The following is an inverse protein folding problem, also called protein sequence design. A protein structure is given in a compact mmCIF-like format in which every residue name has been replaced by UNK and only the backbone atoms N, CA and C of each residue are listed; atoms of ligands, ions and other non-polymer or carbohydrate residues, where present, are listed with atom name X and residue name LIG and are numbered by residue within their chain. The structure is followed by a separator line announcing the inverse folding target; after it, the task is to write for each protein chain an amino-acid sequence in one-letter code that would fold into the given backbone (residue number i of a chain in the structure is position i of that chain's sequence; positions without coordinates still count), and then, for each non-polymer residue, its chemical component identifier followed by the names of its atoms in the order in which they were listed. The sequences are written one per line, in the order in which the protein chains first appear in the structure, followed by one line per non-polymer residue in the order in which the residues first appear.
data_IF_642622385403
#
_entry.id   IF_642622385403
#
_cell.length_a   1.000
_cell.length_b   1.000
_cell.length_c   1.000
_cell.angle_alpha   90.00
_cell.angle_beta   90.00
_cell.angle_gamma   90.00
#
_symmetry.space_group_name_H-M   'P 1'
#
loop_
_entity.id
_entity.type
_entity.pdbx_description
1 polymer ?
#
# COMPACT_ATOMS: atom_id res chain seq x y z
N UNK A 1 41.15 15.09 -62.31
CA UNK A 1 40.80 16.42 -60.79
C UNK A 1 39.58 16.11 -60.70
N UNK A 2 39.39 15.49 -59.36
CA UNK A 2 38.30 14.82 -59.20
C UNK A 2 37.68 15.55 -57.88
N UNK A 3 36.42 15.64 -57.76
CA UNK A 3 34.70 16.16 -56.97
C UNK A 3 35.69 15.76 -55.34
N UNK A 4 35.92 16.84 -54.41
CA UNK A 4 35.64 17.08 -52.89
C UNK A 4 34.11 17.15 -52.61
N UNK A 5 33.74 16.19 -51.85
CA UNK A 5 32.42 15.65 -51.59
C UNK A 5 32.71 16.43 -49.90
N UNK A 6 31.78 17.24 -49.45
CA UNK A 6 31.56 17.79 -48.52
C UNK A 6 30.86 16.93 -47.09
N UNK A 7 31.51 16.57 -46.50
CA UNK A 7 31.07 15.29 -45.73
C UNK A 7 30.40 16.23 -44.19
N UNK A 8 29.21 17.05 -44.11
CA UNK A 8 28.67 17.30 -42.76
C UNK A 8 28.94 16.10 -41.75
N UNK A 9 29.35 16.05 -40.53
CA UNK A 9 29.30 15.64 -39.40
C UNK A 9 28.28 15.95 -38.94
N UNK A 10 27.02 14.86 -38.46
CA UNK A 10 26.19 14.91 -38.05
C UNK A 10 26.74 14.65 -36.32
N UNK A 11 26.50 15.49 -35.75
CA UNK A 11 27.05 15.15 -33.93
C UNK A 11 26.45 13.57 -33.44
N UNK A 12 27.25 12.68 -33.44
CA UNK A 12 27.06 11.61 -32.62
C UNK A 12 26.37 11.73 -31.24
N UNK A 13 24.73 11.63 -31.35
CA UNK A 13 24.50 11.50 -30.43
C UNK A 13 24.93 10.27 -29.19
N UNK A 14 25.73 10.54 -28.68
CA UNK A 14 26.52 9.40 -27.70
C UNK A 14 24.88 8.81 -26.43
N UNK A 15 24.73 7.86 -26.92
CA UNK A 15 23.64 7.48 -26.18
C UNK A 15 23.85 7.13 -24.53
N UNK A 16 24.70 7.89 -23.92
CA UNK A 16 24.86 7.16 -22.65
C UNK A 16 23.84 7.00 -21.63
N UNK A 17 23.59 5.63 -21.74
CA UNK A 17 22.51 5.16 -20.53
C UNK A 17 22.32 5.81 -19.55
N UNK A 18 21.94 6.85 -19.22
CA UNK A 18 21.99 6.95 -18.02
C UNK A 18 21.11 5.76 -17.30
N UNK A 19 22.08 5.66 -15.95
CA UNK A 19 22.04 4.39 -14.94
C UNK A 19 20.79 4.32 -14.32
N UNK A 20 20.35 3.46 -13.81
CA UNK A 20 19.75 2.83 -12.52
C UNK A 20 20.18 3.76 -11.21
N UNK A 21 19.31 5.15 -11.09
CA UNK A 21 19.43 5.76 -9.90
C UNK A 21 18.39 4.75 -8.65
N UNK A 22 19.74 4.60 -8.11
CA UNK A 22 19.35 3.92 -6.40
C UNK A 22 19.36 4.91 -5.41
N UNK A 23 18.16 5.61 -4.57
CA UNK A 23 17.72 6.13 -3.26
C UNK A 23 17.50 5.24 -2.03
N UNK A 24 18.12 5.52 -1.17
CA UNK A 24 17.86 4.67 0.32
C UNK A 24 16.90 6.09 1.28
N UNK A 25 15.86 5.33 1.93
CA UNK A 25 14.88 6.47 2.64
C UNK A 25 16.23 6.90 3.73
N UNK A 26 15.86 8.37 4.09
CA UNK A 26 16.71 8.70 4.82
C UNK A 26 18.21 8.86 4.13
N UNK A 27 18.92 8.44 3.69
CA UNK A 27 20.36 8.62 3.06
C UNK A 27 20.54 10.33 2.25
N UNK A 28 21.47 11.09 2.38
CA UNK A 28 21.66 11.95 2.30
C UNK A 28 21.29 12.76 0.80
N UNK A 29 21.40 13.15 0.41
CA UNK A 29 20.48 13.83 -1.51
C UNK A 29 21.92 13.27 -2.01
N UNK A 30 21.76 12.81 -3.43
CA UNK A 30 22.72 12.37 -5.07
C UNK A 30 22.79 13.32 -5.32
N UNK A 31 23.77 13.98 -5.87
CA UNK A 31 23.87 14.99 -7.11
C UNK A 31 23.50 14.54 -8.48
N UNK A 32 22.75 14.74 -9.22
CA UNK A 32 22.17 13.90 -10.62
C UNK A 32 21.77 15.04 -11.45
N UNK A 33 22.14 14.74 -12.67
CA UNK A 33 21.37 15.40 -13.78
C UNK A 33 19.96 14.85 -14.34
N UNK A 34 19.07 16.18 -14.82
CA UNK A 34 17.66 15.71 -15.08
C UNK A 34 17.59 16.50 -15.99
N UNK A 35 16.73 15.94 -16.77
CA UNK A 35 15.67 16.83 -17.86
C UNK A 35 15.10 17.80 -17.56
N UNK A 36 14.30 18.72 -17.82
CA UNK A 36 13.04 19.42 -17.27
C UNK A 36 12.18 18.62 -16.99
N UNK A 37 11.78 17.75 -17.50
CA UNK A 37 10.44 16.48 -17.89
C UNK A 37 10.83 15.78 -16.57
N UNK A 38 12.14 15.12 -16.30
CA UNK A 38 12.12 14.43 -14.92
C UNK A 38 11.96 15.05 -13.80
N UNK A 39 12.53 16.47 -14.26
CA UNK A 39 12.43 17.11 -12.83
C UNK A 39 10.95 17.05 -12.50
N UNK A 40 10.23 17.84 -13.54
CA UNK A 40 8.61 18.19 -13.48
C UNK A 40 7.60 16.53 -12.86
N UNK A 41 7.87 15.97 -13.48
CA UNK A 41 7.47 14.08 -13.10
C UNK A 41 7.94 14.13 -11.78
N UNK A 42 8.97 14.20 -11.21
CA UNK A 42 9.16 13.48 -9.93
C UNK A 42 9.05 14.07 -9.00
N UNK A 43 8.78 15.82 -9.00
CA UNK A 43 8.27 16.89 -8.17
C UNK A 43 6.78 16.57 -8.27
N UNK A 44 5.88 16.66 -9.20
CA UNK A 44 4.78 16.47 -9.72
C UNK A 44 4.01 14.70 -8.96
N UNK A 45 4.97 14.05 -9.16
CA UNK A 45 4.18 13.00 -8.86
C UNK A 45 4.48 12.03 -7.28
N UNK A 46 5.28 13.16 -6.73
CA UNK A 46 5.66 13.20 -5.56
C UNK A 46 7.12 12.31 -5.08
N UNK A 47 7.20 11.44 -5.69
CA UNK A 47 8.32 10.28 -5.85
C UNK A 47 9.10 10.24 -5.18
N UNK A 48 10.14 11.29 -5.48
CA UNK A 48 11.65 11.40 -4.57
C UNK A 48 11.62 13.59 -4.34
N UNK A 49 12.24 13.69 -3.90
CA UNK A 49 12.51 14.89 -2.96
C UNK A 49 13.86 15.52 -3.87
N UNK A 50 12.95 16.32 -5.01
CA UNK A 50 14.36 17.15 -5.83
C UNK A 50 14.39 18.47 -5.28
N UNK A 51 15.89 19.32 -5.18
CA UNK A 51 16.06 20.51 -4.88
C UNK A 51 16.77 20.82 -6.02
N UNK A 52 16.73 22.02 -6.72
CA UNK A 52 17.82 22.54 -7.74
C UNK A 52 18.92 22.95 -6.76
N UNK A 53 20.00 22.73 -8.07
CA UNK A 53 21.43 23.16 -7.40
C UNK A 53 21.81 24.64 -8.29
N UNK A 54 22.73 25.30 -7.80
CA UNK A 54 23.27 26.51 -8.13
C UNK A 54 23.60 25.58 -10.11
N UNK A 55 23.95 24.35 -9.89
CA UNK A 55 24.28 24.49 -12.15
C UNK A 55 22.71 24.50 -12.64
N UNK A 56 22.57 24.92 -13.48
CA UNK A 56 21.46 24.62 -14.29
C UNK A 56 21.46 23.15 -14.71
N UNK A 57 20.16 22.12 -14.87
CA UNK A 57 20.44 21.42 -15.16
C UNK A 57 20.87 19.59 -13.86
N UNK A 58 20.98 20.34 -12.94
CA UNK A 58 21.76 19.38 -12.17
C UNK A 58 21.40 19.71 -10.63
N UNK A 59 20.93 18.43 -10.37
CA UNK A 59 19.91 18.85 -9.29
C UNK A 59 19.93 17.68 -7.70
N UNK A 60 19.93 18.02 -6.84
CA UNK A 60 20.10 17.21 -5.40
C UNK A 60 18.85 16.37 -5.51
N UNK A 61 18.94 15.04 -5.38
CA UNK A 61 17.70 14.12 -5.27
C UNK A 61 17.89 12.94 -3.83
N UNK A 62 16.63 13.17 -3.28
CA UNK A 62 16.59 12.04 -2.09
C UNK A 62 15.48 11.72 -2.06
N UNK A 63 15.80 10.16 -1.71
CA UNK A 63 14.04 9.38 -1.23
C UNK A 63 13.28 10.06 -0.98
N UNK A 64 11.83 9.89 -1.52
CA UNK A 64 10.49 10.46 -1.18
C UNK A 64 9.96 10.09 0.13
N UNK A 65 9.10 9.69 0.21
CA UNK A 65 8.26 9.04 1.22
C UNK A 65 7.79 7.39 1.12
N UNK A 66 8.00 7.40 -0.59
CA UNK A 66 7.38 6.10 -1.19
C UNK A 66 8.40 5.42 -1.72
N UNK A 67 8.56 3.48 -1.51
CA UNK A 67 9.63 2.95 -1.83
C UNK A 67 9.03 2.24 -3.36
N UNK A 68 9.87 1.76 -4.07
CA UNK A 68 9.48 0.84 -5.23
C UNK A 68 10.28 1.21 -6.57
N UNK A 69 9.91 1.21 -7.64
CA UNK A 69 10.69 1.59 -9.04
C UNK A 69 9.60 1.81 -9.82
N UNK A 70 10.09 2.73 -10.22
CA UNK A 70 10.11 3.90 -11.48
C UNK A 70 10.85 3.68 -12.59
N UNK A 71 10.29 3.52 -13.87
CA UNK A 71 10.72 3.99 -15.24
C UNK A 71 10.55 5.41 -15.36
N UNK A 72 11.29 6.66 -16.20
CA UNK A 72 11.06 7.51 -16.37
C UNK A 72 12.01 7.69 -17.47
N UNK A 73 11.17 7.06 -18.77
CA UNK A 73 11.90 6.79 -19.73
C UNK A 73 12.96 5.79 -19.62
N UNK A 74 13.69 6.33 -20.19
CA UNK A 74 15.44 5.29 -20.29
C UNK A 74 16.18 5.11 -19.26
N UNK A 75 15.30 6.05 -17.88
CA UNK A 75 15.84 5.71 -16.48
C UNK A 75 15.04 4.87 -15.33
N UNK A 76 16.17 4.33 -15.11
CA UNK A 76 15.01 4.05 -13.71
C UNK A 76 15.44 4.88 -12.57
N UNK A 77 14.11 4.41 -11.60
CA UNK A 77 14.74 5.36 -10.29
C UNK A 77 14.31 4.28 -9.63
N UNK A 78 15.22 3.94 -8.17
CA UNK A 78 14.54 2.74 -7.12
C UNK A 78 14.83 3.35 -5.88
N UNK A 79 13.66 3.24 -5.48
CA UNK A 79 13.64 3.50 -4.00
C UNK A 79 13.09 2.70 -3.03
N UNK A 80 14.40 2.51 -1.73
CA UNK A 80 14.68 1.91 -0.64
C UNK A 80 14.10 2.24 0.34
N UNK A 81 13.60 1.44 1.24
CA UNK A 81 13.23 1.53 2.83
C UNK A 81 14.37 1.25 3.26
N UNK A 82 14.09 1.89 4.36
CA UNK A 82 14.84 1.90 5.67
C UNK A 82 15.57 0.46 6.05
N UNK A 83 14.22 0.02 5.84
CA UNK A 83 13.90 -1.49 6.50
C UNK A 83 14.64 -2.23 5.65
N UNK A 84 15.54 -3.16 5.88
CA UNK A 84 16.46 -3.85 4.60
C UNK A 84 16.06 -5.14 4.58
N UNK A 85 14.83 -5.96 5.46
CA UNK A 85 13.98 -6.83 5.21
C UNK A 85 12.57 -6.54 4.35
N UNK A 86 13.06 -7.11 3.13
CA UNK A 86 11.59 -7.14 2.16
C UNK A 86 10.45 -8.02 3.23
N UNK A 87 10.81 -8.74 3.95
CA UNK A 87 9.61 -9.64 4.46
C UNK A 87 8.79 -9.05 5.71
N UNK A 88 9.50 -8.06 6.65
CA UNK A 88 9.11 -7.04 6.97
C UNK A 88 7.92 -6.51 6.39
N UNK A 89 8.65 -6.05 4.90
CA UNK A 89 7.45 -4.85 4.50
C UNK A 89 6.03 -5.77 4.05
N UNK A 90 6.08 -6.92 3.14
CA UNK A 90 5.24 -7.73 2.82
C UNK A 90 4.69 -8.01 4.44
N UNK A 91 4.68 -8.49 5.49
CA UNK A 91 3.84 -8.90 6.48
C UNK A 91 3.29 -7.67 7.33
N UNK A 92 4.22 -5.97 7.03
CA UNK A 92 3.21 -5.11 7.79
C UNK A 92 2.14 -4.68 6.73
N UNK A 93 2.17 -4.87 5.60
CA UNK A 93 1.61 -4.51 4.48
C UNK A 93 0.32 -5.16 4.44
N UNK A 94 0.57 -6.71 4.29
CA UNK A 94 -0.60 -8.00 4.65
C UNK A 94 -1.14 -7.79 5.95
N UNK A 95 -0.89 -7.31 6.98
CA UNK A 95 -1.15 -7.43 8.08
C UNK A 95 -2.04 -6.27 8.58
N UNK A 96 -1.87 -5.10 7.83
CA UNK A 96 -2.65 -4.14 7.46
C UNK A 96 -3.68 -4.19 6.50
N UNK A 97 -3.44 -5.29 6.03
CA UNK A 97 -4.88 -5.34 4.97
C UNK A 97 -6.15 -6.61 5.54
N UNK A 98 -5.23 -7.52 6.07
CA UNK A 98 -6.10 -8.59 6.79
C UNK A 98 -5.27 -9.35 7.86
N UNK A 99 -5.62 -8.19 8.89
CA UNK A 99 -5.09 -9.14 10.41
C UNK A 99 -5.07 -10.63 10.90
N UNK A 100 -6.42 -11.15 10.68
CA UNK A 100 -6.51 -12.40 11.16
C UNK A 100 -6.01 -13.27 10.41
N UNK A 101 -5.42 -12.78 8.88
CA UNK A 101 -4.63 -13.93 7.83
C UNK A 101 -3.10 -14.06 7.95
N UNK A 102 -2.59 -12.42 8.57
CA UNK A 102 -1.18 -12.63 8.21
C UNK A 102 -0.49 -12.58 9.56
N UNK A 103 -1.39 -12.94 10.73
CA UNK A 103 -0.54 -13.12 11.97
C UNK A 103 0.55 -14.37 11.71
N UNK A 104 -0.02 -15.76 10.92
CA UNK A 104 1.21 -16.61 10.93
C UNK A 104 2.27 -16.49 9.94
N UNK A 105 2.39 -14.98 9.20
CA UNK A 105 3.35 -15.23 7.97
C UNK A 105 3.36 -16.24 7.30
N UNK A 106 2.56 -16.02 6.60
CA UNK A 106 2.64 -17.34 5.42
C UNK A 106 3.13 -17.23 3.99
N UNK A 107 3.97 -16.01 3.97
CA UNK A 107 4.57 -15.65 2.54
C UNK A 107 6.36 -15.13 2.91
N UNK A 108 6.77 -15.62 2.88
CA UNK A 108 8.51 -15.60 2.55
C UNK A 108 8.57 -15.27 1.06
N UNK A 109 9.43 -13.82 1.14
CA UNK A 109 10.40 -13.95 -0.01
C UNK A 109 11.71 -14.35 -0.16
N UNK A 110 12.16 -14.27 -1.02
CA UNK A 110 13.67 -14.53 -1.15
C UNK A 110 14.49 -13.11 -1.39
N UNK A 111 15.40 -13.36 -0.71
CA UNK A 111 16.10 -12.25 -0.55
C UNK A 111 16.50 -11.63 -1.90
N UNK A 112 16.37 -10.41 -1.98
CA UNK A 112 15.74 -9.29 -3.09
C UNK A 112 16.02 -7.74 -2.91
N UNK A 113 16.67 -7.36 -3.80
CA UNK A 113 16.96 -5.96 -4.13
C UNK A 113 16.12 -4.98 -4.60
N UNK A 114 14.83 -5.26 -4.87
CA UNK A 114 13.67 -4.58 -4.96
C UNK A 114 12.54 -5.37 -4.82
N UNK A 115 11.32 -5.13 -4.29
CA UNK A 115 9.90 -5.44 -3.39
C UNK A 115 9.35 -5.96 -4.81
N UNK A 116 9.20 -5.10 -5.71
CA UNK A 116 8.25 -5.63 -6.89
C UNK A 116 8.38 -6.68 -7.76
N UNK A 117 9.67 -7.09 -7.96
CA UNK A 117 10.37 -8.26 -8.70
C UNK A 117 10.35 -9.00 -7.46
N UNK A 118 10.34 -9.46 -6.43
CA UNK A 118 10.35 -10.53 -5.20
C UNK A 118 8.67 -10.37 -5.13
N UNK A 119 8.02 -9.54 -5.23
CA UNK A 119 6.61 -10.10 -4.80
C UNK A 119 6.16 -10.96 -6.57
N UNK A 120 6.46 -10.38 -7.43
CA UNK A 120 6.46 -11.13 -8.79
C UNK A 120 6.66 -12.66 -8.67
N UNK A 121 7.95 -12.86 -8.33
CA UNK A 121 8.93 -13.92 -8.26
C UNK A 121 7.72 -15.03 -7.24
N UNK A 122 7.84 -14.54 -5.74
CA UNK A 122 7.06 -15.27 -4.81
C UNK A 122 5.48 -15.51 -5.50
N UNK A 123 4.80 -14.75 -5.82
CA UNK A 123 3.16 -14.60 -6.49
C UNK A 123 3.29 -15.83 -7.51
N UNK A 124 4.45 -15.49 -8.66
CA UNK A 124 4.05 -16.59 -9.60
C UNK A 124 4.52 -18.01 -9.16
N UNK A 125 5.53 -18.32 -8.22
CA UNK A 125 5.83 -19.62 -7.86
C UNK A 125 4.29 -20.12 -6.79
N UNK A 126 4.16 -19.35 -6.22
CA UNK A 126 3.14 -19.75 -5.29
C UNK A 126 1.30 -20.14 -6.08
N UNK A 127 1.11 -19.20 -7.05
CA UNK A 127 0.04 -19.25 -7.72
C UNK A 127 -0.16 -20.28 -8.80
N UNK A 128 1.11 -20.80 -9.62
CA UNK A 128 1.55 -21.69 -10.25
C UNK A 128 1.39 -22.79 -9.59
N UNK A 129 1.79 -23.02 -8.01
CA UNK A 129 1.70 -24.38 -7.52
C UNK A 129 -0.04 -24.30 -7.14
N UNK A 130 -0.31 -23.65 -6.48
CA UNK A 130 -1.84 -23.53 -6.70
C UNK A 130 -2.79 -24.48 -7.56
N UNK A 131 -2.58 -23.32 -8.83
CA UNK A 131 -2.93 -23.48 -9.83
C UNK A 131 -2.53 -24.84 -10.76
N UNK A 132 -2.01 -25.86 -10.41
CA UNK A 132 -1.67 -27.30 -10.56
C UNK A 132 -2.92 -27.92 -10.99
N UNK A 133 -3.42 -27.89 -9.56
CA UNK A 133 -5.19 -29.16 -9.29
C UNK A 133 -6.19 -28.90 -10.15
N UNK A 134 -6.25 -27.01 -10.81
CA UNK A 134 -7.17 -26.56 -11.21
C UNK A 134 -7.43 -25.42 -10.55
N UNK A 135 -8.24 -24.59 -11.35
CA UNK A 135 -8.54 -23.30 -10.36
C UNK A 135 -9.86 -23.35 -9.34
N UNK A 136 -9.99 -21.77 -8.77
CA UNK A 136 -11.15 -22.40 -7.98
C UNK A 136 -12.66 -21.95 -8.64
N UNK A 137 -13.25 -23.45 -8.64
CA UNK A 137 -14.71 -23.48 -9.29
C UNK A 137 -15.80 -22.74 -8.03
N UNK A 138 -16.35 -21.99 -8.45
CA UNK A 138 -17.60 -21.77 -7.21
C UNK A 138 -18.95 -21.05 -8.31
N UNK A 139 -19.69 -20.86 -7.47
CA UNK A 139 -21.22 -20.15 -8.25
C UNK A 139 -20.93 -18.80 -8.25
N UNK A 140 -21.73 -18.05 -9.24
CA UNK A 140 -22.07 -16.72 -9.30
C UNK A 140 -23.11 -16.62 -10.01
N UNK A 141 -23.95 -15.56 -9.90
CA UNK A 141 -25.34 -15.01 -9.62
C UNK A 141 -24.68 -14.47 -11.08
N UNK A 142 -25.62 -14.47 -12.61
CA UNK A 142 -25.11 -14.00 -13.90
C UNK A 142 -26.43 -13.26 -13.92
N UNK A 143 -26.55 -12.38 -14.26
CA UNK A 143 -27.91 -11.15 -14.65
C UNK A 143 -27.77 -11.21 -16.63
N UNK A 144 -28.21 -11.91 -17.40
CA UNK A 144 -28.53 -12.10 -18.69
C UNK A 144 -29.79 -11.73 -19.04
N UNK A 145 -29.62 -12.35 -20.82
CA UNK A 145 -31.01 -11.80 -21.56
C UNK A 145 -31.24 -13.15 -22.33
N UNK A 146 -31.84 -14.45 -22.06
CA UNK A 146 -32.24 -15.36 -23.06
C UNK A 146 -33.18 -15.86 -23.67
N UNK A 147 -33.24 -16.32 -24.50
CA UNK A 147 -34.67 -17.00 -25.38
C UNK A 147 -35.51 -17.81 -24.17
N UNK A 148 -34.92 -18.46 -23.22
CA UNK A 148 -35.01 -19.39 -22.82
C UNK A 148 -35.76 -18.81 -20.84
N UNK A 149 -36.69 -19.38 -20.03
CA UNK A 149 -36.27 -19.71 -18.98
C UNK A 149 -35.05 -20.11 -17.90
N UNK A 150 -34.27 -19.50 -17.69
CA UNK A 150 -33.16 -20.18 -16.51
C UNK A 150 -33.04 -19.24 -15.54
N UNK A 151 -33.30 -20.47 -14.26
CA UNK A 151 -32.98 -19.47 -13.23
C UNK A 151 -34.20 -18.64 -12.84
N UNK A 152 -34.28 -17.73 -12.33
CA UNK A 152 -35.42 -17.12 -12.04
C UNK A 152 -35.69 -15.79 -12.94
N UNK A 153 -37.11 -15.59 -13.13
CA UNK A 153 -37.33 -14.21 -14.17
C UNK A 153 -36.83 -12.63 -13.37
N UNK A 154 -36.28 -12.17 -13.84
CA UNK A 154 -36.25 -10.42 -13.57
C UNK A 154 -37.31 -9.86 -13.96
N UNK A 155 -38.58 -9.67 -13.96
CA UNK A 155 -40.01 -9.64 -14.01
C UNK A 155 -40.15 -7.99 -14.10
N UNK A 156 -39.29 -6.96 -12.97
CA UNK A 156 -39.13 -5.70 -13.00
C UNK A 156 -38.48 -4.77 -14.10
N UNK A 157 -37.15 -5.71 -14.42
CA UNK A 157 -36.53 -5.29 -15.36
C UNK A 157 -37.33 -5.87 -17.07
N UNK A 158 -37.57 -7.09 -17.08
CA UNK A 158 -38.89 -7.26 -18.43
C UNK A 158 -39.70 -6.00 -18.23
N UNK A 159 -40.71 -5.78 -17.05
CA UNK A 159 -41.63 -4.84 -17.30
C UNK A 159 -41.24 -3.52 -17.73
N UNK A 160 -40.19 -2.69 -17.23
CA UNK A 160 -39.60 -1.57 -17.47
C UNK A 160 -38.70 -1.50 -18.65
N UNK A 161 -38.01 -2.57 -18.73
CA UNK A 161 -36.90 -1.77 -19.52
C UNK A 161 -37.45 -2.85 -21.15
N UNK A 162 -37.88 -3.89 -20.97
CA UNK A 162 -38.54 -4.60 -22.26
C UNK A 162 -39.94 -4.85 -22.35
N UNK A 163 -40.43 -3.93 -22.15
CA UNK A 163 -42.26 -3.90 -22.30
C UNK A 163 -42.46 -4.42 -23.36
N UNK A 164 -43.52 -5.15 -23.95
CA UNK A 164 -44.06 -5.42 -25.44
C UNK A 164 -43.03 -6.82 -25.51
N UNK A 165 -42.23 -6.67 -25.41
CA UNK A 165 -41.09 -7.72 -25.91
C UNK A 165 -41.08 -9.21 -25.29
N UNK A 166 -41.84 -10.13 -25.54
CA UNK A 166 -41.74 -11.65 -25.00
C UNK A 166 -40.35 -12.23 -24.26
N UNK A 167 -39.58 -12.01 -25.81
CA UNK A 167 -37.77 -12.96 -25.72
C UNK A 167 -37.04 -11.48 -26.02
N UNK A 168 -35.88 -11.37 -25.53
CA UNK A 168 -35.30 -12.21 -24.53
C UNK A 168 -35.83 -11.73 -23.79
N UNK A 169 -35.85 -12.54 -22.51
CA UNK A 169 -36.66 -12.81 -21.21
C UNK A 169 -34.73 -12.06 -20.14
N UNK A 170 -35.33 -11.62 -19.54
CA UNK A 170 -34.40 -11.08 -18.40
C UNK A 170 -34.50 -11.83 -17.36
N UNK A 171 -33.63 -12.80 -17.44
CA UNK A 171 -33.31 -13.64 -16.45
C UNK A 171 -31.78 -13.81 -14.90
N UNK A 172 -32.06 -14.55 -13.92
CA UNK A 172 -30.95 -14.32 -13.31
C UNK A 172 -30.85 -15.63 -13.02
N UNK A 173 -29.57 -16.26 -13.59
CA UNK A 173 -29.11 -17.59 -12.49
C UNK A 173 -27.82 -17.62 -11.91
N UNK A 174 -27.86 -18.77 -11.17
CA UNK A 174 -26.58 -19.20 -10.75
C UNK A 174 -25.18 -20.42 -11.44
N UNK A 175 -24.38 -19.96 -11.82
CA UNK A 175 -23.67 -20.57 -12.81
C UNK A 175 -21.95 -20.80 -12.07
N UNK A 176 -22.01 -22.32 -12.25
CA UNK A 176 -20.88 -22.77 -12.06
C UNK A 176 -19.85 -22.58 -12.59
N UNK A 177 -18.94 -21.82 -12.50
CA UNK A 177 -17.82 -21.38 -13.16
C UNK A 177 -16.82 -21.09 -12.43
N UNK A 178 -15.64 -20.89 -13.33
CA UNK A 178 -13.70 -20.61 -12.61
C UNK A 178 -13.86 -18.91 -12.86
N UNK A 179 -14.87 -18.66 -13.41
CA UNK A 179 -15.05 -16.51 -12.91
C UNK A 179 -15.29 -16.05 -11.49
N UNK A 180 -14.69 -16.92 -10.45
CA UNK A 180 -14.74 -16.05 -9.37
C UNK A 180 -14.06 -15.02 -9.02
N UNK A 181 -14.25 -14.23 -7.30
CA UNK A 181 -13.64 -13.64 -7.08
C UNK A 181 -12.28 -13.96 -6.44
N UNK A 182 -11.79 -15.58 -6.02
CA UNK A 182 -10.47 -15.29 -6.59
C UNK A 182 -9.59 -15.41 -7.63
N UNK A 183 -10.14 -16.14 -8.73
CA UNK A 183 -9.46 -16.07 -10.06
C UNK A 183 -9.38 -14.82 -10.66
N UNK A 184 -10.48 -13.85 -10.69
CA UNK A 184 -10.54 -12.52 -11.15
C UNK A 184 -9.12 -11.58 -10.15
N UNK A 185 -9.44 -11.89 -9.21
CA UNK A 185 -8.10 -11.40 -8.11
C UNK A 185 -6.47 -11.64 -8.97
N UNK A 186 -6.79 -13.38 -8.76
CA UNK A 186 -5.38 -13.37 -9.07
C UNK A 186 -5.32 -13.31 -11.02
N UNK A 187 -5.98 -13.43 -11.84
CA UNK A 187 -6.16 -12.64 -13.52
C UNK A 187 -5.56 -10.85 -12.78
N UNK A 188 -5.99 -10.32 -12.49
CA UNK A 188 -5.73 -8.86 -12.14
C UNK A 188 -4.55 -8.74 -11.46
N UNK A 189 -3.69 -9.58 -10.79
CA UNK A 189 -2.34 -9.43 -10.11
C UNK A 189 -1.38 -9.77 -10.83
N UNK A 190 -1.67 -10.95 -11.73
CA UNK A 190 -0.82 -11.40 -12.82
C UNK A 190 -0.56 -10.77 -13.82
N UNK A 191 -1.53 -9.64 -14.18
CA UNK A 191 -1.78 -8.54 -15.88
C UNK A 191 -0.98 -7.86 -15.29
N UNK A 192 -0.78 -7.67 -13.38
CA UNK A 192 -0.10 -6.38 -13.06
C UNK A 192 1.58 -6.51 -13.24
N UNK A 193 1.42 -7.71 -12.36
CA UNK A 193 3.01 -8.01 -11.80
C UNK A 193 3.66 -8.34 -13.31
N UNK A 194 3.16 -8.64 -14.68
CA UNK A 194 3.80 -8.67 -15.94
C UNK A 194 4.12 -7.25 -16.35
N UNK A 195 3.78 -6.16 -15.63
CA UNK A 195 4.19 -4.99 -15.97
C UNK A 195 5.94 -4.14 -15.46
N UNK A 196 5.63 -4.70 -14.73
CA UNK A 196 6.67 -5.06 -13.26
C UNK A 196 8.47 -4.71 -14.29
N UNK A 197 8.81 -3.61 -13.83
CA UNK A 197 10.41 -3.83 -14.35
C UNK A 197 11.05 -4.63 -13.76
N UNK A 198 12.43 -5.00 -14.65
CA UNK A 198 13.27 -6.40 -13.95
C UNK A 198 12.62 -7.61 -13.83
N UNK A 199 11.59 -7.67 -14.17
CA UNK A 199 11.02 -9.24 -13.56
C UNK A 199 12.22 -10.66 -14.35
N UNK A 200 12.44 -11.12 -13.36
CA UNK A 200 12.89 -12.48 -14.18
C UNK A 200 12.13 -12.85 -14.83
N UNK A 201 13.51 -13.59 -15.99
CA UNK A 201 12.88 -14.43 -17.40
C UNK A 201 11.85 -15.90 -16.75
N UNK A 202 12.45 -16.50 -15.30
CA UNK A 202 11.52 -17.65 -15.14
C UNK A 202 10.30 -16.86 -14.22
N UNK A 203 9.53 -15.89 -13.59
CA UNK A 203 8.94 -15.11 -12.97
C UNK A 203 7.72 -14.76 -14.02
N UNK A 204 8.48 -14.51 -15.40
CA UNK A 204 8.01 -13.52 -16.86
C UNK A 204 7.17 -14.73 -17.28
N UNK A 205 7.71 -15.72 -17.68
CA UNK A 205 7.72 -17.42 -18.17
C UNK A 205 6.56 -18.27 -17.49
N UNK A 206 6.61 -17.64 -16.11
CA UNK A 206 5.37 -18.29 -15.08
C UNK A 206 3.98 -17.73 -15.00
N UNK A 207 4.45 -15.70 -15.40
CA UNK A 207 3.10 -15.42 -15.10
C UNK A 207 2.45 -15.51 -16.35
N UNK A 208 3.18 -15.15 -17.85
CA UNK A 208 2.20 -15.66 -19.25
C UNK A 208 1.57 -17.26 -19.03
N UNK A 209 2.03 -18.22 -18.58
CA UNK A 209 1.50 -19.65 -18.39
C UNK A 209 -0.01 -19.16 -17.30
N UNK A 210 0.43 -18.24 -16.28
CA UNK A 210 -1.30 -18.25 -15.18
C UNK A 210 -2.03 -17.30 -16.05
N UNK A 211 -1.94 -16.70 -17.00
CA UNK A 211 -2.25 -15.46 -17.81
C UNK A 211 -3.19 -16.75 -18.82
N UNK A 212 -2.66 -17.44 -19.28
CA UNK A 212 -3.04 -18.12 -20.10
C UNK A 212 -4.13 -19.40 -19.44
N UNK A 213 -3.84 -19.62 -18.35
CA UNK A 213 -4.86 -20.62 -17.56
C UNK A 213 -5.94 -19.88 -17.09
N UNK A 214 -5.86 -18.90 -16.55
CA UNK A 214 -6.81 -17.98 -16.25
C UNK A 214 -7.79 -17.14 -17.34
N UNK A 215 -7.29 -17.32 -18.67
CA UNK A 215 -7.88 -17.14 -20.11
C UNK A 215 -9.18 -17.26 -20.23
N UNK A 216 -10.20 -18.00 -19.36
CA UNK A 216 -11.66 -17.92 -19.11
C UNK A 216 -12.23 -16.90 -17.97
N UNK A 217 -11.16 -16.30 -17.46
CA UNK A 217 -11.67 -15.52 -16.51
C UNK A 217 -12.36 -13.65 -16.90
N UNK A 218 -12.72 -13.02 -16.40
CA UNK A 218 -13.29 -12.29 -16.80
C UNK A 218 -12.19 -11.11 -15.92
N UNK A 219 -11.12 -10.00 -16.61
CA UNK A 219 -10.32 -9.55 -16.46
C UNK A 219 -11.11 -8.39 -15.99
N UNK A 220 -11.24 -7.63 -14.53
CA UNK A 220 -11.84 -6.47 -14.18
C UNK A 220 -11.01 -5.07 -15.16
N UNK A 221 -12.27 -4.36 -15.29
CA UNK A 221 -12.11 -2.96 -15.90
C UNK A 221 -11.27 -2.07 -15.56
N UNK A 222 -10.58 -1.41 -15.58
CA UNK A 222 -10.01 -0.03 -14.87
C UNK A 222 -10.72 0.58 -13.91
N UNK A 223 -10.05 0.72 -12.86
CA UNK A 223 -11.35 1.36 -11.72
C UNK A 223 -12.10 0.54 -11.31
N UNK A 224 -12.65 -0.57 -11.72
CA UNK A 224 -13.55 -1.60 -11.15
C UNK A 224 -12.72 -1.83 -9.69
N UNK A 225 -13.86 -1.54 -8.70
CA UNK A 225 -13.56 -2.46 -7.38
C UNK A 225 -13.26 -3.70 -7.37
N UNK A 226 -12.00 -3.94 -6.21
CA UNK A 226 -11.59 -4.97 -6.41
C UNK A 226 -12.58 -6.29 -5.86
N UNK A 227 -12.36 -7.61 -6.22
CA UNK A 227 -13.44 -8.46 -5.96
C UNK A 227 -12.94 -8.57 -4.11
N UNK A 228 -13.93 -8.65 -2.88
CA UNK A 228 -13.68 -9.82 -1.91
C UNK A 228 -13.59 -11.12 -1.60
N UNK A 229 -12.67 -11.43 -1.69
CA UNK A 229 -12.73 -13.30 -0.97
C UNK A 229 -12.60 -13.56 0.38
N UNK A 230 -12.88 -14.71 0.90
CA UNK A 230 -12.81 -14.87 2.33
C UNK A 230 -12.44 -16.90 2.26
N UNK A 231 -11.27 -16.50 3.12
CA UNK A 231 -10.86 -17.59 3.38
C UNK A 231 -11.60 -18.68 3.47
N UNK A 232 -11.42 -20.15 3.21
CA UNK A 232 -12.76 -21.07 3.52
C UNK A 232 -11.25 -22.64 3.00
N UNK A 233 -12.16 -23.36 3.44
CA UNK A 233 -11.47 -24.85 3.08
C UNK A 233 -11.27 -25.28 1.56
N UNK A 234 -12.43 -24.48 0.73
CA UNK A 234 -11.95 -24.94 -0.74
C UNK A 234 -11.11 -24.35 -1.50
N UNK A 235 -10.83 -22.44 -1.02
CA UNK A 235 -9.48 -22.22 -1.39
C UNK A 235 -8.38 -21.81 -0.75
N UNK A 236 -8.00 -22.99 0.37
CA UNK A 236 -7.85 -22.84 1.54
C UNK A 236 -6.12 -23.04 0.65
N UNK A 237 -5.95 -23.93 -0.89
CA UNK A 237 -4.48 -24.13 -1.37
C UNK A 237 -4.03 -22.54 -2.57
N UNK A 238 -5.11 -21.19 -2.51
CA UNK A 238 -4.97 -20.46 -3.20
C UNK A 238 -5.04 -19.08 -1.92
N UNK A 239 -4.50 -19.26 -0.86
CA UNK A 239 -4.60 -18.53 0.47
C UNK A 239 -3.46 -17.44 0.14
N UNK A 240 -1.98 -18.47 -0.12
CA UNK A 240 -1.00 -17.54 -0.04
C UNK A 240 -0.80 -16.56 -1.54
N UNK A 241 -1.69 -16.82 -2.60
CA UNK A 241 -1.32 -16.36 -3.80
C UNK A 241 -2.43 -15.10 -3.81
N UNK A 242 -3.36 -15.24 -3.03
CA UNK A 242 -4.60 -14.13 -2.97
C UNK A 242 -4.05 -13.25 -2.23
N UNK A 243 -3.18 -13.57 -1.16
CA UNK A 243 -2.77 -12.65 -0.07
C UNK A 243 -1.58 -11.87 -0.87
N UNK A 244 -0.44 -12.51 -1.50
CA UNK A 244 0.46 -11.37 -2.12
C UNK A 244 -0.38 -10.88 -3.41
N UNK A 245 -1.01 -11.37 -4.46
CA UNK A 245 -2.09 -10.64 -5.26
C UNK A 245 -3.07 -9.22 -4.64
N UNK A 246 -3.49 -9.53 -3.37
CA UNK A 246 -4.07 -8.32 -2.77
C UNK A 246 -2.64 -7.02 -2.13
N UNK A 247 -1.91 -7.88 -1.84
CA UNK A 247 -0.54 -6.68 -1.82
C UNK A 247 -0.17 -6.38 -3.11
N UNK A 248 0.19 -7.26 -3.84
CA UNK A 248 0.62 -6.79 -5.45
C UNK A 248 -0.64 -5.59 -5.85
N UNK A 249 -1.66 -5.57 -5.80
CA UNK A 249 -2.79 -4.67 -6.18
C UNK A 249 -2.75 -3.45 -4.91
N UNK A 250 -2.26 -3.71 -3.73
CA UNK A 250 -1.91 -2.29 -3.00
C UNK A 250 -1.03 -1.22 -3.35
N UNK A 251 -0.19 -1.80 -3.80
CA UNK A 251 0.93 -0.37 -4.63
C UNK A 251 0.24 0.38 -5.67
N UNK A 252 0.96 1.56 -5.58
CA UNK A 252 0.18 2.70 -6.17
C UNK A 252 1.15 2.48 -7.62
N UNK A 253 0.37 2.80 -8.44
CA UNK A 253 0.70 2.43 -9.71
C UNK A 253 0.74 3.73 -10.55
N UNK A 254 1.98 4.04 -11.11
CA UNK A 254 2.75 5.17 -12.01
C UNK A 254 1.90 5.05 -13.60
N UNK A 255 1.10 5.60 -14.02
CA UNK A 255 1.06 5.43 -15.85
C UNK A 255 0.60 6.94 -16.01
N UNK A 256 2.33 7.77 -16.61
CA UNK A 256 2.01 9.34 -16.80
C UNK A 256 2.79 10.04 -17.70
N UNK A 257 1.93 10.48 -18.48
CA UNK A 257 2.90 11.06 -19.78
C UNK A 257 3.16 12.53 -18.99
N UNK A 258 3.99 12.78 -19.28
CA UNK A 258 4.73 14.70 -19.35
C UNK A 258 5.76 14.32 -20.84
N UNK A 259 5.09 15.43 -21.67
CA UNK A 259 5.51 15.70 -22.88
C UNK A 259 5.67 14.23 -23.60
N UNK A 260 7.17 14.01 -23.94
CA UNK A 260 7.65 12.45 -24.49
C UNK A 260 8.03 11.35 -23.69
N UNK A 261 8.08 12.49 -22.14
CA UNK A 261 8.72 11.53 -21.17
C UNK A 261 7.52 10.59 -20.72
N UNK A 262 7.23 8.94 -20.47
CA UNK A 262 6.52 8.09 -20.04
C UNK A 262 7.15 8.03 -18.63
N UNK A 263 6.33 8.04 -17.61
CA UNK A 263 6.89 7.26 -16.04
C UNK A 263 5.66 6.05 -16.00
N UNK A 264 6.30 5.17 -15.83
CA UNK A 264 5.90 3.67 -15.61
C UNK A 264 6.46 3.20 -14.26
N UNK A 265 5.37 2.85 -13.10
CA UNK A 265 6.05 1.59 -11.53
C UNK A 265 5.63 2.06 -10.79
N UNK A 266 5.63 1.05 -9.81
CA UNK A 266 5.30 0.69 -8.60
C UNK A 266 5.96 1.06 -7.41
N UNK A 267 4.90 1.25 -6.66
CA UNK A 267 5.60 2.15 -5.72
C UNK A 267 4.63 2.06 -3.88
N UNK A 268 4.87 2.22 -3.14
CA UNK A 268 4.29 1.86 -1.84
C UNK A 268 4.63 2.78 -0.79
N UNK A 269 3.76 3.41 -0.13
CA UNK A 269 3.91 4.87 0.58
C UNK A 269 3.68 4.09 1.91
N UNK A 270 5.40 4.59 2.43
CA UNK A 270 5.81 3.65 3.72
C UNK A 270 5.14 3.78 5.08
N UNK A 271 4.71 5.37 5.17
CA UNK A 271 4.69 5.89 6.27
C UNK A 271 2.92 5.18 6.36
N UNK A 272 2.14 4.96 5.41
CA UNK A 272 0.75 4.96 5.83
C UNK A 272 0.50 3.34 5.35
N UNK A 273 1.59 2.39 5.09
CA UNK A 273 2.17 0.86 5.75
C UNK A 273 2.12 0.90 7.05
N UNK A 274 2.72 1.52 7.57
CA UNK A 274 3.10 1.88 8.97
C UNK A 274 2.00 2.07 9.77
N UNK A 275 1.17 3.08 9.65
CA UNK A 275 0.06 3.90 10.16
C UNK A 275 -0.87 2.79 9.91
N UNK A 276 -0.87 1.99 9.03
CA UNK A 276 -2.51 1.27 8.80
C UNK A 276 -2.09 -0.25 9.48
N UNK A 277 -0.63 -0.79 9.83
CA UNK A 277 -0.21 -1.80 10.62
C UNK A 277 -0.29 -1.21 11.92
N UNK A 278 0.20 -0.31 12.26
CA UNK A 278 -0.24 -0.07 13.93
C UNK A 278 -1.42 0.27 14.25
N UNK A 279 -2.37 0.91 13.20
CA UNK A 279 -3.32 0.98 13.74
C UNK A 279 -4.14 0.31 13.84
N UNK A 280 -4.42 -0.90 13.18
CA UNK A 280 -4.98 -2.22 12.61
C UNK A 280 -4.91 -3.07 13.83
N UNK A 281 -3.24 -3.28 14.09
CA UNK A 281 -2.57 -4.19 15.18
C UNK A 281 -2.81 -3.27 16.78
N UNK A 282 -3.27 -2.18 16.71
CA UNK A 282 -3.37 -1.58 18.32
C UNK A 282 -5.11 -1.57 19.02
N UNK A 283 -5.72 -1.32 17.59
CA UNK A 283 -7.24 -1.94 17.47
C UNK A 283 -7.57 -3.67 18.03
N UNK A 284 -7.20 -4.23 17.29
CA UNK A 284 -6.63 -5.89 18.04
C UNK A 284 -6.64 -5.73 19.06
N UNK A 285 -5.51 -5.27 19.53
CA UNK A 285 -4.88 -5.95 20.74
C UNK A 285 -5.08 -4.67 22.05
N UNK A 286 -6.46 -3.72 21.78
CA UNK A 286 -7.52 -2.86 22.63
C UNK A 286 -8.67 -3.81 22.39
N UNK A 287 -8.94 -4.54 21.80
CA UNK A 287 -9.87 -5.19 21.98
C UNK A 287 -10.62 -6.23 23.27
N UNK A 288 -9.45 -6.62 24.30
CA UNK A 288 -9.81 -7.25 25.41
C UNK A 288 -10.02 -6.17 26.70
N UNK A 289 -9.69 -4.64 26.30
CA UNK A 289 -9.94 -3.34 27.19
C UNK A 289 -11.57 -2.96 26.99
N UNK A 290 -11.92 -3.22 25.89
CA UNK A 290 -13.73 -3.05 25.81
C UNK A 290 -13.27 -1.78 24.72
N UNK A 291 -14.69 -1.35 24.60
CA UNK A 291 -14.99 -0.01 23.85
C UNK A 291 -14.95 -0.40 22.61
N UNK A 292 -14.26 0.38 21.61
CA UNK A 292 -14.35 0.58 20.07
C UNK A 292 -13.01 1.56 19.49
N UNK A 293 -12.46 0.90 18.41
CA UNK A 293 -11.19 1.70 18.12
C UNK A 293 -12.27 2.68 16.63
N UNK A 294 -11.59 3.78 16.75
CA UNK A 294 -11.95 4.38 15.57
C UNK A 294 -10.55 5.04 14.47
N UNK A 295 -10.10 4.20 13.60
CA UNK A 295 -8.95 4.65 12.86
C UNK A 295 -9.61 5.79 12.30
N UNK A 296 -8.12 6.68 11.38
CA UNK A 296 -8.77 8.21 11.11
C UNK A 296 -9.73 9.01 11.17
N UNK A 297 -9.90 9.30 12.54
CA UNK A 297 -10.97 9.63 13.15
C UNK A 297 -11.29 11.48 12.88
N UNK A 298 -12.05 11.90 12.08
CA UNK A 298 -11.83 13.53 11.84
C UNK A 298 -12.57 13.91 12.46
N UNK A 299 -12.26 15.34 13.27
CA UNK A 299 -13.06 15.88 14.48
C UNK A 299 -12.23 17.85 13.95
N UNK A 300 -13.63 18.60 14.37
CA UNK A 300 -13.11 19.87 14.36
C UNK A 300 -11.92 20.06 15.38
N UNK A 301 -10.87 21.26 14.83
CA UNK A 301 -10.10 21.87 15.76
C UNK A 301 -10.88 22.95 16.97
N UNK A 302 -11.28 23.59 15.74
CA UNK A 302 -11.95 24.95 16.39
C UNK A 302 -13.02 25.63 16.14
N UNK A 303 -13.84 26.12 16.68
CA UNK A 303 -15.24 25.83 16.90
C UNK A 303 -16.06 26.60 15.39
N UNK A 304 -15.06 26.98 14.97
CA UNK A 304 -15.99 27.40 13.06
C UNK A 304 -15.93 25.78 12.42
N UNK A 305 -14.54 25.09 12.92
CA UNK A 305 -15.00 23.79 11.81
C UNK A 305 -14.02 23.83 10.76
N UNK A 306 -13.43 25.04 10.28
CA UNK A 306 -12.41 25.42 9.30
C UNK A 306 -11.22 24.68 9.54
N UNK A 307 -10.76 24.24 10.51
CA UNK A 307 -9.60 23.22 11.06
C UNK A 307 -10.11 22.09 11.33
N UNK A 308 -9.46 20.64 10.38
CA UNK A 308 -10.02 19.27 11.07
C UNK A 308 -8.67 18.81 11.27
N UNK A 309 -8.76 18.01 12.82
CA UNK A 309 -7.63 17.61 13.03
C UNK A 309 -7.80 15.72 12.80
N UNK A 310 -6.99 14.98 12.31
CA UNK A 310 -7.24 13.49 12.21
C UNK A 310 -6.17 13.00 13.03
N UNK A 311 -6.33 12.28 13.93
CA UNK A 311 -5.41 11.36 14.38
C UNK A 311 -5.30 10.35 13.97
N UNK A 312 -4.41 9.13 14.17
CA UNK A 312 -4.40 7.71 13.21
C UNK A 312 -5.29 7.09 13.86
N UNK A 313 -5.33 7.44 14.98
CA UNK A 313 -6.33 6.14 15.95
C UNK A 313 -6.82 6.56 17.32
N UNK A 314 -8.55 6.32 17.05
CA UNK A 314 -8.80 6.75 18.89
C UNK A 314 -9.85 5.94 19.23
N UNK A 315 -9.39 5.59 21.11
CA UNK A 315 -9.99 4.46 21.27
C UNK A 315 -11.29 5.03 22.33
N UNK A 316 -11.97 4.91 21.91
CA UNK A 316 -13.57 5.19 23.12
C UNK A 316 -13.44 4.12 23.89
N UNK A 317 -14.18 4.80 25.48
CA UNK A 317 -14.29 3.63 26.19
C UNK A 317 -15.71 3.02 25.66
N UNK A 318 -16.62 2.57 26.44
CA UNK A 318 -17.90 1.88 26.41
C UNK A 318 -19.05 3.06 26.06
N UNK A 319 -18.80 4.60 26.17
CA UNK A 319 -19.30 5.45 25.81
C UNK A 319 -18.80 6.65 24.80
N UNK A 320 -19.02 7.49 24.40
CA UNK A 320 -18.55 8.39 23.12
C UNK A 320 -17.66 9.13 23.60
N UNK A 321 -17.14 9.09 24.38
CA UNK A 321 -15.63 10.13 25.25
C UNK A 321 -14.09 9.61 24.93
N UNK A 322 -13.54 9.95 24.00
CA UNK A 322 -11.79 9.49 23.41
C UNK A 322 -11.40 9.13 24.90
N UNK A 323 -10.85 7.52 25.31
CA UNK A 323 -10.23 7.22 26.07
C UNK A 323 -8.50 7.38 26.10
N UNK A 324 -7.94 7.09 24.53
CA UNK A 324 -6.54 7.37 23.69
C UNK A 324 -6.66 7.68 22.74
N UNK A 325 -5.50 8.83 22.49
CA UNK A 325 -5.51 9.29 21.45
C UNK A 325 -3.74 8.81 20.85
N UNK A 326 -3.73 8.20 19.39
CA UNK A 326 -3.03 7.40 19.51
C UNK A 326 -2.39 7.88 17.66
N UNK A 327 -1.08 8.45 17.68
CA UNK A 327 -0.57 8.65 15.86
C UNK A 327 0.65 7.67 15.26
N UNK A 328 0.70 7.47 14.32
CA UNK A 328 2.00 6.46 14.25
C UNK A 328 2.70 7.24 12.82
N UNK A 329 4.21 7.45 13.96
CA UNK A 329 5.16 8.25 12.79
C UNK A 329 6.15 7.51 12.48
N UNK A 330 6.10 7.20 11.26
CA UNK A 330 7.21 6.39 10.28
C UNK A 330 8.62 7.69 10.13
N UNK A 331 9.00 7.33 11.11
CA UNK A 331 10.61 8.26 10.90
C UNK A 331 11.32 7.39 12.13
N UNK A 332 12.55 7.98 11.64
CA UNK A 332 13.77 7.80 12.46
C UNK A 332 13.78 9.56 13.56
N UNK A 333 13.88 9.08 14.77
CA UNK A 333 14.27 10.28 15.27
C UNK A 333 15.70 10.51 14.94
N UNK A 334 15.91 11.95 14.99
CA UNK A 334 16.87 13.12 14.48
C UNK A 334 17.54 12.84 15.82
N UNK A 335 19.37 13.09 15.11
CA UNK A 335 20.18 13.28 17.08
C UNK A 335 19.56 14.84 16.98
N UNK A 336 19.02 15.59 16.06
CA UNK A 336 19.51 17.28 16.72
C UNK A 336 17.54 17.17 17.40
N UNK A 337 16.64 16.02 18.39
CA UNK A 337 15.77 16.62 18.94
C UNK A 337 14.12 15.74 18.12
N UNK A 338 13.21 15.73 18.92
CA UNK A 338 12.20 15.32 18.71
C UNK A 338 11.74 16.35 17.15
N UNK A 339 10.91 15.96 16.34
CA UNK A 339 10.48 16.79 15.53
C UNK A 339 9.06 17.60 16.02
N UNK A 340 9.59 18.95 16.57
CA UNK A 340 8.26 19.05 18.19
C UNK A 340 7.42 19.39 17.09
N UNK A 341 6.85 19.30 15.79
CA UNK A 341 5.46 19.43 14.93
C UNK A 341 4.92 17.93 15.76
N UNK A 342 5.20 17.07 15.62
CA UNK A 342 4.61 16.14 16.50
C UNK A 342 3.59 16.15 17.36
N UNK A 343 5.10 16.80 18.83
CA UNK A 343 4.24 16.98 20.55
C UNK A 343 2.88 18.20 19.84
N UNK A 344 3.47 19.31 19.11
CA UNK A 344 2.23 20.45 19.10
C UNK A 344 1.15 19.73 18.62
N UNK A 345 1.50 18.98 17.41
CA UNK A 345 -0.14 17.99 16.64
C UNK A 345 -0.72 17.24 17.65
N UNK A 346 0.19 16.23 18.44
CA UNK A 346 -0.45 15.73 19.86
C UNK A 346 -0.80 16.71 21.03
N UNK A 347 -0.20 17.69 21.15
CA UNK A 347 -0.87 18.46 21.90
C UNK A 347 -2.29 19.18 21.80
N UNK A 348 -2.40 19.43 20.46
CA UNK A 348 -3.89 20.46 20.04
C UNK A 348 -4.85 19.03 20.12
N UNK A 349 -4.44 17.34 19.54
CA UNK A 349 -5.33 16.59 19.87
C UNK A 349 -5.97 16.46 21.69
N UNK A 350 -4.91 16.37 22.60
CA UNK A 350 -4.80 16.06 23.46
C UNK A 350 -6.46 17.09 24.03
N UNK A 351 -5.92 18.49 24.15
CA UNK A 351 -6.45 19.65 23.75
C UNK A 351 -8.33 19.74 23.78
N UNK A 352 -8.31 19.51 22.41
CA UNK A 352 -9.47 19.13 21.87
C UNK A 352 -10.29 17.94 22.81
N UNK A 353 -9.53 16.43 22.84
CA UNK A 353 -10.56 15.69 23.39
C UNK A 353 -10.70 15.70 24.83
N UNK A 354 -9.76 16.44 25.66
CA UNK A 354 -9.98 17.04 26.96
C UNK A 354 -9.05 15.47 27.61
N UNK A 355 -7.85 14.81 26.80
CA UNK A 355 -7.00 14.15 27.35
C UNK A 355 -6.03 14.40 27.93
N UNK A 356 -5.92 14.15 29.17
CA UNK A 356 -4.45 14.15 29.69
C UNK A 356 -3.38 13.27 29.30
N UNK A 357 -3.72 12.76 28.06
CA UNK A 357 -2.72 11.90 28.04
C UNK A 357 -2.70 11.51 26.03
N UNK A 358 -1.66 11.90 25.28
CA UNK A 358 -1.48 11.18 24.38
C UNK A 358 -0.64 10.42 24.02
N UNK A 359 -0.28 9.82 22.96
CA UNK A 359 0.48 8.64 22.44
C UNK A 359 0.93 8.74 21.30
N UNK A 360 2.52 8.82 20.88
CA UNK A 360 2.88 9.14 19.50
C UNK A 360 3.97 7.59 19.52
N UNK A 361 3.40 6.53 18.09
CA UNK A 361 4.37 5.79 17.94
C UNK A 361 5.30 5.78 16.75
N UNK A 362 6.44 5.46 16.80
CA UNK A 362 7.92 5.27 16.33
C UNK A 362 8.33 4.32 15.65
N UNK A 363 7.96 4.23 14.19
CA UNK A 363 9.22 3.19 14.25
C UNK A 363 10.43 3.31 14.37
N UNK A 364 11.21 2.79 15.43
CA UNK A 364 12.34 2.35 15.78
C UNK A 364 12.95 1.78 16.20
N UNK A 365 13.96 1.10 16.13
CA UNK A 365 14.72 -0.06 16.79
C UNK A 365 15.04 0.86 18.42
N UNK A 366 15.48 -0.39 19.27
CA UNK A 366 15.62 -0.65 20.87
C UNK A 366 15.70 1.17 21.44
N UNK A 367 14.88 1.92 21.76
CA UNK A 367 14.87 3.56 21.93
C UNK A 367 14.12 3.52 23.45
N UNK A 368 14.57 4.29 24.57
CA UNK A 368 13.54 4.28 25.39
C UNK A 368 12.55 4.69 25.48
N UNK A 369 11.33 4.25 25.81
CA UNK A 369 10.33 5.43 26.02
C UNK A 369 10.05 6.35 26.95
N UNK A 370 10.16 7.26 25.69
CA UNK A 370 9.86 8.67 26.68
C UNK A 370 8.50 9.91 26.72
N UNK A 371 8.46 9.98 27.83
CA UNK A 371 7.25 10.96 28.30
C UNK A 371 7.39 12.61 28.81
N UNK A 372 6.91 13.43 27.58
CA UNK A 372 6.99 14.77 27.59
C UNK A 372 5.81 14.84 28.67
N UNK A 373 6.17 15.50 29.38
CA UNK A 373 4.97 16.14 30.42
C UNK A 373 4.82 17.85 30.02
N UNK A 374 3.79 18.43 29.60
CA UNK A 374 3.71 19.92 28.69
C UNK A 374 3.79 21.13 29.84
N UNK A 375 4.39 21.74 29.73
CA UNK A 375 4.87 22.90 30.92
C UNK A 375 3.38 24.17 30.80
N UNK A 376 2.79 24.24 31.64
CA UNK A 376 1.49 24.82 31.71
C UNK A 376 -0.01 24.14 31.20
N UNK A 377 0.30 22.59 31.27
CA UNK A 377 -0.55 21.50 30.94
C UNK A 377 -0.79 20.60 31.34
N UNK A 378 -2.04 20.19 31.33
CA UNK A 378 -1.74 18.60 32.44
C UNK A 378 -1.50 17.55 31.40
N UNK A 379 -1.38 17.58 30.06
CA UNK A 379 -1.14 16.42 28.91
C UNK A 379 0.54 16.33 29.31
N UNK A 380 0.53 14.68 29.09
CA UNK A 380 1.86 13.80 28.90
C UNK A 380 1.75 13.67 27.64
N UNK A 381 2.52 13.97 26.79
CA UNK A 381 2.47 12.95 25.60
C UNK A 381 3.79 11.81 25.79
N UNK A 382 3.23 11.03 25.26
CA UNK A 382 4.01 9.52 25.60
C UNK A 382 4.43 9.34 24.14
N UNK A 383 6.01 9.08 24.24
CA UNK A 383 6.65 8.83 23.04
C UNK A 383 6.77 7.04 22.82
N UNK A 384 6.45 6.33 22.17
CA UNK A 384 7.02 4.67 21.74
C UNK A 384 7.33 4.20 21.00
N UNK A 385 8.32 3.54 21.14
CA UNK A 385 9.19 2.61 19.90
C UNK A 385 8.81 1.32 19.53
N UNK A 386 7.91 0.93 18.26
CA UNK A 386 8.05 -0.38 17.85
C UNK A 386 9.10 -0.67 17.15
N UNK A 387 9.54 -1.60 17.17
CA UNK A 387 11.14 -2.12 16.39
C UNK A 387 10.85 -3.22 15.35
N UNK A 388 10.78 -2.68 14.18
CA UNK A 388 9.98 -3.37 12.90
C UNK A 388 11.59 -4.49 12.41
N UNK A 389 12.13 -4.31 13.69
CA UNK A 389 13.63 -5.82 12.95
C UNK A 389 12.99 -6.96 13.72
N UNK A 390 11.92 -6.92 14.64
CA UNK A 390 11.55 -7.70 15.83
C UNK A 390 10.98 -8.77 14.58
N UNK A 391 10.84 -10.35 14.71
CA UNK A 391 10.13 -11.23 14.02
C UNK A 391 8.32 -10.85 14.22
N UNK A 392 7.46 -11.38 13.28
CA UNK A 392 6.41 -11.11 13.34
C UNK A 392 5.65 -11.43 14.89
N UNK A 393 5.71 -12.45 15.27
CA UNK A 393 5.31 -12.92 16.28
C UNK A 393 5.63 -11.54 17.99
N UNK A 394 7.26 -11.21 17.55
CA UNK A 394 7.86 -11.00 18.56
C UNK A 394 7.49 -8.96 18.43
N UNK A 395 6.82 -8.67 17.27
CA UNK A 395 6.56 -7.35 16.78
C UNK A 395 4.94 -7.54 17.25
N UNK A 396 3.91 -8.20 16.91
CA UNK A 396 2.96 -8.86 17.79
C UNK A 396 2.92 -8.24 19.25
N UNK A 397 3.36 -8.95 20.01
CA UNK A 397 4.13 -9.13 21.42
C UNK A 397 3.91 -7.39 21.93
N UNK A 398 5.08 -7.07 21.32
CA UNK A 398 5.21 -5.38 21.29
C UNK A 398 4.24 -4.75 21.51
N UNK A 399 3.45 -4.94 20.19
CA UNK A 399 2.06 -4.24 19.90
C UNK A 399 1.18 -4.11 20.96
N UNK A 400 1.11 -5.88 21.30
CA UNK A 400 -0.09 -6.18 22.82
C UNK A 400 0.43 -5.38 24.24
N UNK A 401 1.88 -5.45 24.14
CA UNK A 401 2.63 -4.68 25.80
C UNK A 401 2.29 -3.21 25.54
N UNK A 402 2.00 -2.17 24.24
CA UNK A 402 1.78 -1.14 24.03
C UNK A 402 0.18 -0.73 24.21
N UNK A 403 -0.78 -1.72 24.03
CA UNK A 403 -2.05 -1.59 24.49
C UNK A 403 -2.11 -1.47 25.14
N UNK A 404 -1.43 -2.63 26.36
CA UNK A 404 -1.66 -3.23 27.56
C UNK A 404 -1.57 -1.37 28.54
N UNK A 405 -0.50 -0.95 28.07
CA UNK A 405 0.38 0.79 28.18
C UNK A 405 -0.92 1.56 28.12
N UNK A 406 -1.18 1.73 27.23
CA UNK A 406 -2.17 2.55 26.65
C UNK A 406 -3.89 2.42 27.59
N UNK A 407 -4.08 1.18 27.73
CA UNK A 407 -4.59 0.78 28.86
C UNK A 407 -5.02 0.88 30.28
N UNK A 408 -3.82 1.05 30.50
CA UNK A 408 -3.77 1.34 31.77
C UNK A 408 -3.02 2.59 32.51
N UNK A 409 -3.30 3.65 31.04
CA UNK A 409 -3.60 5.50 31.59
C UNK A 409 -4.44 5.61 31.89
N UNK A 410 -4.37 6.63 32.79
CA UNK A 410 -5.51 6.86 33.86
C UNK A 410 -6.71 7.72 32.98
N UNK A 411 -7.40 7.50 32.90
CA UNK A 411 -8.83 8.29 32.29
C UNK A 411 -9.13 9.77 33.34
N UNK A 412 -9.14 10.64 32.91
CA UNK A 412 -9.67 12.32 33.18
C UNK A 412 -10.47 11.91 33.80
N UNK A 413 -10.78 11.87 35.60
CA UNK A 413 -11.31 11.89 36.63
C UNK A 413 -12.10 13.07 36.29
N UNK A 414 -13.50 13.10 35.57
CA UNK A 414 -14.68 14.34 35.42
C UNK A 414 -15.07 14.66 36.63
#
# INVERSE_FOLDING_TARGET
MPSAAAHSRQPTRSTTVAPQLTLIEGEPAKRVALTDMEYTALQRLGIATVVPTTTPGVYDISAGRKVGAVSLGDRELLVRPKIRDLNRLVFLAGYALKPEVWRDDPVHLEPSDDLMPALAEAFSRITTRATEQGLVMGYHTVSDTSPVLRGRLLAGVQMSRRYGLPVPLAVEYDEFSSDTAENRLLLLATTRLLTVARLSEPARKRLHRLRAALSEVTLLPRGAAIPSWQPNRLNARFHAALRLAELALAAESFEHRFGSLIVTGYMFDMWKIYEDFVCTALAESLTPYGGHCAPQHRMPMDEAGEVTMRPDLVWFGRGPTPRAIVDAKYKMESPSGYPDADLYQMLAYCTVTELDHGHLVYAKGNAPIRAHRILGSPVTIHCHALDLSLPPSDLLAAVDDLAARIAATPAKEL
#
